data_IF_008874132475
#
_entry.id   IF_008874132475
#
_cell.length_a   1.000
_cell.length_b   1.000
_cell.length_c   1.000
_cell.angle_alpha   90.00
_cell.angle_beta   90.00
_cell.angle_gamma   90.00
#
_symmetry.space_group_name_H-M   'P 1'
#
loop_
_entity.id
_entity.type
_entity.pdbx_description
1 polymer ?
#
# COMPACT_ATOMS: atom_id res chain seq x y z
N UNK A 1 -24.15 -2.31 -2.82
CA UNK A 1 -22.71 -3.23 -3.01
C UNK A 1 -22.02 -3.27 -2.23
N UNK A 2 -21.38 -4.36 -1.23
CA UNK A 2 -20.64 -3.98 -0.09
C UNK A 2 -18.85 -3.79 -0.83
N UNK A 3 -18.30 -3.96 0.25
CA UNK A 3 -16.21 -3.54 -0.26
C UNK A 3 -15.95 -4.40 -0.42
N UNK A 4 -15.39 -3.84 -1.90
CA UNK A 4 -14.49 -4.80 -2.54
C UNK A 4 -13.16 -5.34 -1.84
N UNK A 5 -13.46 -6.60 -1.97
CA UNK A 5 -12.10 -7.49 -1.02
C UNK A 5 -11.43 -8.02 -1.96
N UNK A 6 -10.07 -8.00 -1.88
CA UNK A 6 -8.97 -9.06 -2.34
C UNK A 6 -8.68 -9.91 -1.76
N UNK A 7 -7.82 -10.91 -2.16
CA UNK A 7 -6.73 -11.60 -1.13
C UNK A 7 -5.24 -11.54 -2.22
N UNK A 8 -4.39 -11.16 -1.51
CA UNK A 8 -3.17 -10.84 -1.83
C UNK A 8 -2.32 -11.90 -2.20
N UNK A 9 -2.00 -12.09 -3.68
CA UNK A 9 -1.01 -12.91 -3.98
C UNK A 9 0.25 -12.43 -4.73
N UNK A 10 1.33 -13.37 -5.01
CA UNK A 10 2.06 -13.23 -5.86
C UNK A 10 2.27 -12.85 -7.29
N UNK A 11 0.71 -13.58 -7.38
CA UNK A 11 0.48 -13.04 -9.12
C UNK A 11 -1.12 -13.96 -9.14
N UNK A 12 -1.84 -13.59 -10.28
CA UNK A 12 -3.02 -14.07 -10.70
C UNK A 12 -3.04 -15.47 -10.84
N UNK A 13 -1.92 -16.44 -10.94
CA UNK A 13 -1.96 -17.53 -11.40
C UNK A 13 -0.57 -18.51 -10.71
N UNK A 14 -0.34 -17.81 -9.52
CA UNK A 14 1.18 -18.42 -8.86
C UNK A 14 -0.12 -19.32 -7.69
N UNK A 15 -0.23 -20.36 -7.62
CA UNK A 15 -0.97 -21.17 -7.04
C UNK A 15 -0.53 -22.07 -6.58
N UNK A 16 0.99 -22.33 -6.55
CA UNK A 16 1.95 -23.14 -5.93
C UNK A 16 2.21 -22.89 -4.84
N UNK A 17 1.97 -23.65 -3.87
CA UNK A 17 2.55 -23.34 -2.65
C UNK A 17 2.06 -23.09 -1.32
N UNK A 18 0.77 -21.96 -1.43
CA UNK A 18 0.13 -21.57 -0.34
C UNK A 18 -0.67 -22.29 -0.26
N UNK A 19 -1.04 -23.56 0.62
CA UNK A 19 -1.99 -24.15 0.99
C UNK A 19 -3.41 -23.62 1.80
N UNK A 20 -2.69 -22.41 2.10
CA UNK A 20 -3.74 -21.40 3.17
C UNK A 20 -4.19 -20.79 2.25
N UNK A 21 -3.55 -19.74 1.44
CA UNK A 21 -4.19 -18.87 0.53
C UNK A 21 -4.75 -19.13 -0.68
N UNK A 22 -4.82 -20.73 -0.73
CA UNK A 22 -5.82 -21.37 -1.66
C UNK A 22 -7.51 -22.04 -1.07
N UNK A 23 -7.28 -22.56 0.84
CA UNK A 23 -8.53 -22.53 1.44
C UNK A 23 -8.72 -21.12 1.75
N UNK A 24 -8.02 -20.05 2.19
CA UNK A 24 -8.81 -18.51 2.60
C UNK A 24 -9.56 -18.03 1.22
N UNK A 25 -9.19 -18.33 -0.42
CA UNK A 25 -9.85 -18.29 -1.66
C UNK A 25 -11.15 -19.37 -1.76
N UNK A 26 -11.13 -20.10 -1.30
CA UNK A 26 -12.60 -21.33 -1.26
C UNK A 26 -13.24 -20.54 -0.17
N UNK A 27 -13.13 -20.23 1.06
CA UNK A 27 -13.75 -19.50 1.77
C UNK A 27 -14.49 -18.28 1.46
N UNK A 28 -13.37 -17.28 1.06
CA UNK A 28 -14.17 -16.06 0.40
C UNK A 28 -14.96 -16.20 -0.57
N UNK A 29 -14.64 -17.29 -1.74
CA UNK A 29 -15.52 -17.67 -2.93
C UNK A 29 -17.25 -18.08 -1.82
N UNK A 30 -16.97 -18.93 -1.01
CA UNK A 30 -18.28 -19.11 -0.20
C UNK A 30 -19.09 -18.34 0.91
N UNK A 31 -18.26 -16.68 1.08
CA UNK A 31 -18.78 -15.66 1.87
C UNK A 31 -20.13 -14.93 2.03
N UNK A 32 -20.28 -15.12 0.42
CA UNK A 32 -21.40 -14.12 0.07
C UNK A 32 -20.37 -12.78 -0.03
N UNK A 33 -19.25 -12.38 0.32
CA UNK A 33 -19.07 -11.34 0.34
C UNK A 33 -18.44 -10.57 -1.22
N UNK A 34 -18.14 -9.24 -1.07
CA UNK A 34 -17.78 -8.60 -2.71
C UNK A 34 -16.72 -9.19 -3.03
N UNK A 35 -16.01 -10.14 -3.23
CA UNK A 35 -14.93 -10.84 -3.32
C UNK A 35 -14.39 -11.02 -4.50
N UNK A 36 -13.20 -10.03 -5.06
CA UNK A 36 -12.74 -9.80 -6.47
C UNK A 36 -11.54 -10.75 -6.78
N UNK A 37 -11.30 -11.79 -5.70
CA UNK A 37 -10.24 -12.72 -6.28
C UNK A 37 -9.05 -12.42 -5.54
N UNK A 38 -7.62 -13.09 -6.63
CA UNK A 38 -6.25 -12.73 -6.39
C UNK A 38 -6.22 -10.95 -6.51
N UNK A 39 -5.47 -10.31 -5.60
CA UNK A 39 -5.17 -8.87 -5.95
C UNK A 39 -3.11 -8.96 -6.13
N UNK A 40 -2.69 -8.09 -6.51
CA UNK A 40 -1.20 -7.94 -6.20
C UNK A 40 -0.52 -6.91 -5.95
N UNK A 41 0.44 -6.24 -4.98
CA UNK A 41 0.92 -5.39 -4.72
C UNK A 41 1.16 -4.30 -4.49
N UNK A 42 0.92 -3.88 -6.10
CA UNK A 42 0.41 -2.76 -7.30
C UNK A 42 -1.41 -2.06 -6.86
N UNK A 43 -1.83 -3.30 -6.62
CA UNK A 43 -3.77 -3.03 -6.42
C UNK A 43 -3.89 -2.75 -5.08
N UNK A 44 -2.79 -2.69 -4.00
CA UNK A 44 -2.94 -1.99 -2.45
C UNK A 44 -3.48 -0.53 -3.10
N UNK A 45 -2.78 -0.05 -3.91
CA UNK A 45 -2.61 1.43 -4.07
C UNK A 45 -3.56 2.08 -5.07
N UNK A 46 -4.09 1.04 -6.12
CA UNK A 46 -4.76 1.45 -7.08
C UNK A 46 -6.19 2.30 -7.12
N UNK A 47 -7.06 1.98 -5.71
CA UNK A 47 -8.48 2.44 -5.32
C UNK A 47 -9.06 1.46 -6.08
N UNK A 48 -8.74 0.25 -6.85
CA UNK A 48 -10.04 -0.82 -7.37
C UNK A 48 -10.08 -1.53 -6.26
N UNK A 49 -9.56 -2.04 -5.16
CA UNK A 49 -9.76 -3.04 -4.02
C UNK A 49 -9.91 -2.30 -2.75
N UNK A 50 -11.08 -2.15 -1.79
CA UNK A 50 -11.46 -1.59 -0.62
C UNK A 50 -10.79 -2.18 0.69
N UNK A 51 -10.65 -3.76 0.27
CA UNK A 51 -9.76 -4.73 1.59
C UNK A 51 -8.84 -6.01 1.00
N UNK A 52 -8.08 -5.52 1.57
CA UNK A 52 -6.57 -6.14 0.87
C UNK A 52 -6.66 -6.99 2.50
N UNK A 53 -6.89 -8.25 1.75
CA UNK A 53 -6.71 -9.69 3.09
C UNK A 53 -5.25 -10.46 2.63
N UNK A 54 -4.39 -10.75 3.57
CA UNK A 54 -3.17 -11.46 3.48
C UNK A 54 -2.62 -12.07 4.53
N UNK A 55 -2.40 -13.03 4.88
CA UNK A 55 -1.49 -13.53 6.19
C UNK A 55 -0.72 -12.41 6.54
N UNK A 56 -0.79 -12.46 8.03
CA UNK A 56 0.30 -11.59 9.30
C UNK A 56 1.97 -11.51 8.81
N UNK A 57 2.53 -12.57 8.25
CA UNK A 57 3.67 -12.37 7.89
C UNK A 57 3.98 -11.42 6.49
N UNK A 58 3.15 -11.88 5.30
CA UNK A 58 2.96 -10.91 4.39
C UNK A 58 2.62 -9.77 4.32
N UNK A 59 1.89 -9.50 5.37
CA UNK A 59 0.79 -8.58 5.37
C UNK A 59 1.92 -7.15 6.50
N UNK A 60 2.88 -8.06 7.08
CA UNK A 60 4.18 -7.14 8.12
C UNK A 60 4.66 -6.82 7.20
N UNK A 61 5.16 -7.68 6.02
CA UNK A 61 6.57 -7.30 5.62
C UNK A 61 5.60 -6.52 4.03
N UNK A 62 5.12 -6.45 3.71
CA UNK A 62 4.20 -5.17 2.68
C UNK A 62 4.17 -3.98 3.64
N UNK A 63 3.30 -4.08 5.14
CA UNK A 63 3.54 -2.76 5.68
C UNK A 63 4.48 -2.31 5.68
N UNK A 64 5.65 -2.82 6.76
CA UNK A 64 7.18 -2.57 6.65
C UNK A 64 7.79 -1.73 5.73
N UNK A 65 7.62 -2.63 4.41
CA UNK A 65 8.06 -2.57 3.07
C UNK A 65 7.64 -1.12 2.71
N UNK A 66 6.35 -0.45 2.58
CA UNK A 66 5.55 0.38 2.26
C UNK A 66 5.84 1.72 3.08
N UNK A 67 6.37 1.40 4.66
CA UNK A 67 6.78 2.68 5.90
C UNK A 67 8.31 2.47 5.34
N UNK A 68 9.21 1.72 4.97
CA UNK A 68 9.96 1.95 4.51
C UNK A 68 10.51 2.96 3.06
N UNK A 69 9.64 2.65 2.42
CA UNK A 69 10.16 3.08 1.10
C UNK A 69 9.29 4.63 0.92
N UNK A 70 8.36 4.29 2.07
CA UNK A 70 7.62 6.11 2.24
C UNK A 70 9.00 7.02 2.55
N UNK A 71 9.16 6.52 4.31
CA UNK A 71 10.55 7.31 4.73
C UNK A 71 11.72 7.64 4.21
N UNK A 72 12.16 6.41 3.21
CA UNK A 72 13.10 7.12 1.86
C UNK A 72 13.02 8.20 1.03
N UNK A 73 11.71 7.71 0.60
CA UNK A 73 11.09 9.02 -0.55
C UNK A 73 10.83 10.50 0.45
N UNK A 74 10.82 10.40 1.50
CA UNK A 74 10.51 11.98 2.08
C UNK A 74 11.85 12.29 2.66
N UNK A 75 12.98 11.48 2.85
CA UNK A 75 14.55 11.88 3.28
C UNK A 75 14.96 12.52 1.98
N UNK A 76 14.86 11.18 0.74
CA UNK A 76 15.25 11.89 -0.36
C UNK A 76 14.59 13.62 -1.12
N UNK A 77 13.43 13.49 -0.48
CA UNK A 77 13.18 15.04 -0.93
C UNK A 77 13.86 16.18 -0.19
N UNK A 78 13.65 15.95 1.03
CA UNK A 78 14.19 16.96 2.28
C UNK A 78 15.71 17.06 1.65
N UNK A 79 16.63 16.11 1.95
CA UNK A 79 17.89 16.11 0.97
C UNK A 79 17.93 17.21 -0.39
N UNK A 80 17.31 17.11 -0.84
CA UNK A 80 17.05 17.97 -2.29
C UNK A 80 16.63 19.25 -2.22
N UNK A 81 15.45 19.35 -1.12
CA UNK A 81 14.95 20.85 -0.78
C UNK A 81 16.14 21.60 -0.06
N UNK A 82 17.33 20.78 0.48
CA UNK A 82 18.47 21.19 1.62
C UNK A 82 19.56 21.73 0.70
N UNK A 83 19.62 20.95 -0.65
CA UNK A 83 21.08 20.99 -1.21
C UNK A 83 21.28 21.98 -1.78
N UNK A 84 20.90 23.47 -2.04
CA UNK A 84 21.49 25.12 -2.82
C UNK A 84 19.83 25.77 -2.07
N UNK A 85 20.42 27.14 -2.17
CA UNK A 85 19.66 28.27 -1.50
C UNK A 85 18.04 28.16 -2.29
N UNK A 86 18.14 27.90 -4.07
CA UNK A 86 17.61 28.29 -4.62
C UNK A 86 16.14 26.72 -4.25
N UNK A 87 16.93 25.79 -4.39
CA UNK A 87 15.69 24.76 -4.20
C UNK A 87 14.90 24.79 -2.28
N UNK A 88 16.04 25.31 -1.45
CA UNK A 88 15.36 25.78 -0.23
C UNK A 88 14.29 27.22 -0.45
N UNK A 89 14.39 27.92 -1.30
CA UNK A 89 13.29 28.90 -1.70
C UNK A 89 12.17 28.12 -2.46
N UNK A 90 12.41 27.13 -2.95
CA UNK A 90 11.18 26.19 -3.56
C UNK A 90 10.88 25.68 -3.21
N UNK A 91 11.64 24.57 -1.53
CA UNK A 91 10.69 23.97 -0.95
C UNK A 91 9.53 24.92 0.14
N UNK A 92 10.33 26.46 0.22
CA UNK A 92 9.44 27.12 0.99
C UNK A 92 7.77 27.34 0.30
N UNK A 93 7.89 27.86 -0.69
CA UNK A 93 6.93 27.76 -1.48
C UNK A 93 5.95 26.53 -1.52
N UNK A 94 7.04 25.06 -1.45
CA UNK A 94 5.88 24.36 -1.86
C UNK A 94 5.37 23.16 -1.04
N UNK A 95 5.74 24.45 0.43
CA UNK A 95 6.04 23.82 1.68
C UNK A 95 4.40 23.45 2.59
N UNK A 96 3.55 23.95 2.00
CA UNK A 96 1.63 23.80 1.73
C UNK A 96 1.74 22.28 1.31
N UNK A 97 1.97 22.33 0.31
CA UNK A 97 1.55 21.03 -0.66
C UNK A 97 2.35 19.60 0.29
N UNK A 98 3.68 20.25 0.36
CA UNK A 98 4.82 18.48 0.80
C UNK A 98 3.74 18.28 2.51
N UNK A 99 3.44 19.60 3.08
CA UNK A 99 2.81 19.04 4.68
C UNK A 99 1.15 18.36 4.09
N UNK A 100 0.48 18.72 3.59
CA UNK A 100 -0.65 18.30 2.57
C UNK A 100 -0.40 16.36 2.47
N UNK A 101 1.02 16.32 1.89
CA UNK A 101 1.34 14.73 1.16
C UNK A 101 1.64 14.28 2.18
N UNK A 102 2.30 14.69 3.28
CA UNK A 102 2.96 14.03 4.32
C UNK A 102 2.30 13.64 5.66
N UNK A 103 0.89 14.85 5.43
CA UNK A 103 -0.39 14.04 6.51
C UNK A 103 -1.60 13.12 5.90
N UNK A 104 -1.30 12.89 4.47
CA UNK A 104 -2.00 11.60 3.87
C UNK A 104 -1.50 10.16 4.06
N UNK A 105 0.20 10.58 3.74
CA UNK A 105 1.09 9.42 4.20
C UNK A 105 1.00 8.77 5.23
N UNK A 106 0.90 9.58 6.57
CA UNK A 106 0.63 9.13 7.80
C UNK A 106 -0.10 8.33 8.44
N UNK A 107 0.76 6.35 8.42
CA UNK A 107 0.01 5.51 8.68
C UNK A 107 -1.11 5.75 10.36
N UNK A 108 -0.74 6.19 10.79
CA UNK A 108 -1.20 6.64 12.04
C UNK A 108 -2.88 7.17 11.93
N UNK A 109 -3.23 7.67 11.01
CA UNK A 109 -4.48 8.00 10.53
C UNK A 109 -5.47 7.02 10.52
N UNK A 110 -5.38 6.30 10.13
CA UNK A 110 -6.32 5.23 9.96
C UNK A 110 -6.64 3.94 10.65
#
# INVERSE_FOLDING_TARGET
MGPRIGLLNIGEEDIKGHEVVQAAHGLLLASGLNYLGFVEGDDIFSGDVDVVVTDGFTGNVALKTMEGAAALIASRLREEFHATWRSRLAGLAARGVLSRVAARLDPRRY
#
